data_IF_517155837839
#
_entry.id   IF_517155837839
#
_cell.length_a   1.000
_cell.length_b   1.000
_cell.length_c   1.000
_cell.angle_alpha   90.00
_cell.angle_beta   90.00
_cell.angle_gamma   90.00
#
_symmetry.space_group_name_H-M   'P 1'
#
loop_
_entity.id
_entity.type
_entity.pdbx_description
1 polymer ?
#
# COMPACT_ATOMS: atom_id res chain seq x y z
N UNK A 1 31.98 -5.46 76.86
CA UNK A 1 31.48 -4.13 76.13
C UNK A 1 33.17 -4.19 74.97
N UNK A 2 32.35 -4.68 73.94
CA UNK A 2 33.13 -4.24 72.77
C UNK A 2 32.23 -5.28 71.31
N UNK A 3 30.67 -4.14 70.82
CA UNK A 3 30.32 -3.79 69.39
C UNK A 3 31.13 -3.97 68.47
N UNK A 4 31.40 -4.87 67.50
CA UNK A 4 31.53 -5.17 65.91
C UNK A 4 31.06 -5.94 65.30
N UNK A 5 30.53 -6.54 64.56
CA UNK A 5 30.38 -5.56 63.09
C UNK A 5 29.74 -6.84 62.05
N UNK A 6 28.32 -6.56 61.31
CA UNK A 6 27.90 -7.66 60.54
C UNK A 6 28.63 -7.09 59.29
N UNK A 7 28.56 -8.25 58.96
CA UNK A 7 29.15 -8.00 57.10
C UNK A 7 28.49 -9.53 56.67
N UNK A 8 27.10 -9.69 56.00
CA UNK A 8 26.66 -9.88 55.11
C UNK A 8 27.15 -10.44 54.05
N UNK A 9 27.43 -11.57 53.31
CA UNK A 9 28.01 -11.53 52.18
C UNK A 9 26.88 -12.18 50.88
N UNK A 10 26.70 -11.03 50.74
CA UNK A 10 25.58 -10.95 49.47
C UNK A 10 26.16 -11.35 48.01
N UNK A 11 25.95 -12.85 47.89
CA UNK A 11 26.47 -12.81 46.52
C UNK A 11 26.16 -12.23 45.61
N UNK A 12 26.31 -11.56 44.96
CA UNK A 12 26.42 -10.37 43.45
C UNK A 12 26.28 -11.43 42.45
N UNK A 13 25.77 -12.60 42.37
CA UNK A 13 25.99 -13.23 40.61
C UNK A 13 25.11 -11.88 40.08
N UNK A 14 26.06 -11.45 39.38
CA UNK A 14 25.78 -10.74 38.37
C UNK A 14 25.67 -11.52 37.04
N UNK A 15 24.08 -12.08 37.29
CA UNK A 15 23.51 -12.39 35.91
C UNK A 15 24.07 -11.45 34.92
N UNK A 16 24.65 -11.67 33.97
CA UNK A 16 24.54 -10.91 32.66
C UNK A 16 23.69 -10.50 31.83
N UNK A 17 22.85 -10.00 32.16
CA UNK A 17 21.44 -9.90 31.25
C UNK A 17 22.04 -8.97 30.62
N UNK A 18 22.37 -9.86 28.74
CA UNK A 18 22.16 -9.06 27.97
C UNK A 18 21.02 -9.05 27.58
N UNK A 19 20.31 -8.47 27.69
CA UNK A 19 18.80 -7.49 27.50
C UNK A 19 19.25 -6.11 27.59
N UNK A 20 20.02 -5.69 26.38
CA UNK A 20 19.63 -4.45 25.58
C UNK A 20 19.82 -4.80 24.08
N UNK A 21 18.69 -5.45 23.32
CA UNK A 21 19.10 -4.97 21.88
C UNK A 21 19.18 -3.81 21.68
N UNK A 22 20.36 -3.47 21.06
CA UNK A 22 20.78 -1.96 20.77
C UNK A 22 20.57 -2.17 19.03
N UNK A 23 19.10 -1.48 18.91
CA UNK A 23 18.66 -1.63 17.64
C UNK A 23 19.53 -0.64 16.50
N UNK A 24 20.84 0.13 17.03
CA UNK A 24 21.38 0.50 15.65
C UNK A 24 22.82 -0.33 15.32
N UNK A 25 23.30 -1.73 16.16
CA UNK A 25 24.08 -2.59 16.06
C UNK A 25 23.88 -3.68 15.10
N UNK A 26 25.10 -3.35 13.63
CA UNK A 26 24.29 -3.62 12.52
C UNK A 26 25.72 -4.36 12.09
N UNK A 27 25.72 -5.08 11.38
CA UNK A 27 26.84 -5.89 10.51
C UNK A 27 27.51 -5.16 9.87
N UNK A 28 28.70 -4.88 9.55
CA UNK A 28 29.55 -3.54 8.65
C UNK A 28 29.83 -4.63 7.58
N UNK A 29 29.63 -4.20 6.44
CA UNK A 29 29.94 -5.34 5.10
C UNK A 29 30.25 -4.37 4.51
N UNK A 30 32.04 -5.06 4.07
CA UNK A 30 33.31 -4.84 3.44
C UNK A 30 32.57 -4.08 1.99
N UNK A 31 31.54 -4.00 1.47
CA UNK A 31 30.81 -4.01 0.33
C UNK A 31 29.84 -2.60 0.19
N UNK A 32 30.02 -2.21 1.18
CA UNK A 32 28.73 -1.22 2.18
C UNK A 32 29.90 0.16 2.16
N UNK A 33 29.78 0.98 0.60
CA UNK A 33 29.89 2.49 1.35
C UNK A 33 29.26 2.94 1.99
N UNK A 34 29.14 3.10 3.24
CA UNK A 34 28.37 4.12 3.88
C UNK A 34 28.44 5.27 4.31
N UNK A 35 29.69 5.89 3.52
CA UNK A 35 30.08 7.48 3.19
C UNK A 35 29.36 8.07 2.08
N UNK A 36 28.66 7.29 1.02
CA UNK A 36 27.24 7.12 0.53
C UNK A 36 25.85 7.06 0.41
N UNK A 37 25.63 6.82 1.88
CA UNK A 37 24.28 6.59 2.39
C UNK A 37 23.81 7.99 2.98
N UNK A 38 24.10 8.34 2.32
CA UNK A 38 23.14 10.26 2.81
C UNK A 38 21.50 10.42 2.67
N UNK A 39 21.27 11.33 3.69
CA UNK A 39 19.73 11.75 3.18
C UNK A 39 20.02 12.99 2.96
N UNK A 40 19.54 12.85 1.56
CA UNK A 40 19.75 14.70 0.90
C UNK A 40 18.29 15.13 0.97
N UNK A 41 17.75 16.11 1.87
CA UNK A 41 16.83 16.56 1.76
C UNK A 41 16.51 18.22 0.93
N UNK A 42 15.68 18.10 -0.02
CA UNK A 42 15.50 19.42 -1.33
C UNK A 42 14.81 20.26 -0.94
N UNK A 43 13.60 20.47 0.56
CA UNK A 43 12.59 21.09 0.74
C UNK A 43 12.37 20.95 1.95
N UNK A 44 13.03 21.68 2.36
CA UNK A 44 12.89 21.55 4.03
C UNK A 44 11.45 22.28 4.97
N UNK A 45 10.80 22.86 4.46
CA UNK A 45 9.60 22.79 4.57
C UNK A 45 8.84 21.67 4.58
N UNK A 46 8.40 20.75 3.68
CA UNK A 46 8.00 20.01 3.57
C UNK A 46 8.02 18.83 3.99
N UNK A 47 9.43 18.55 4.34
CA UNK A 47 10.06 17.60 5.55
C UNK A 47 9.30 17.69 6.27
N UNK A 48 10.14 19.19 7.09
CA UNK A 48 9.33 19.04 8.44
C UNK A 48 8.25 19.11 8.62
N UNK A 49 7.00 19.53 7.39
CA UNK A 49 5.69 19.49 7.87
C UNK A 49 5.19 17.84 7.92
N UNK A 50 6.05 17.32 7.16
CA UNK A 50 5.89 15.87 7.09
C UNK A 50 5.76 15.26 8.59
N UNK A 51 7.01 15.87 8.94
CA UNK A 51 7.56 15.28 10.58
C UNK A 51 7.38 15.72 11.03
N UNK A 52 6.21 17.13 11.37
CA UNK A 52 5.30 17.45 12.29
C UNK A 52 4.17 16.74 12.29
N UNK A 53 3.37 16.06 11.43
CA UNK A 53 2.40 15.56 11.03
C UNK A 53 2.42 14.12 11.95
N UNK A 54 3.66 13.74 11.37
CA UNK A 54 3.92 11.92 11.96
C UNK A 54 4.02 12.15 13.70
N UNK A 55 4.95 13.64 14.10
CA UNK A 55 4.97 13.45 15.35
C UNK A 55 3.29 13.79 16.16
N UNK A 56 2.44 14.47 15.44
CA UNK A 56 1.08 14.95 16.37
C UNK A 56 0.40 13.84 16.06
N UNK A 57 0.78 13.01 14.93
CA UNK A 57 -0.15 11.71 15.16
C UNK A 57 0.28 10.44 16.57
N UNK A 58 1.66 10.48 16.62
CA UNK A 58 2.32 9.60 17.58
C UNK A 58 2.07 10.37 18.93
N UNK A 59 1.98 11.63 19.20
CA UNK A 59 1.63 12.26 20.61
C UNK A 59 0.18 12.42 21.09
N UNK A 60 -0.85 12.56 19.62
CA UNK A 60 -2.11 13.26 20.07
C UNK A 60 -3.17 12.18 19.37
N UNK A 61 -2.59 11.61 18.09
CA UNK A 61 -3.42 11.08 17.42
C UNK A 61 -4.59 11.91 16.52
N UNK A 62 -5.26 11.44 15.43
CA UNK A 62 -6.29 11.71 15.36
C UNK A 62 -6.47 12.40 13.92
N UNK A 63 -4.57 11.75 13.69
CA UNK A 63 -4.34 12.59 11.44
C UNK A 63 -4.71 11.31 11.04
N UNK A 64 -4.67 12.54 9.67
CA UNK A 64 -4.73 11.36 8.42
C UNK A 64 -3.62 10.80 7.47
N UNK A 65 -2.68 9.40 7.59
CA UNK A 65 -1.56 10.22 7.30
C UNK A 65 -0.91 9.09 6.22
N UNK A 66 -0.93 9.60 4.66
CA UNK A 66 -0.81 8.50 3.61
C UNK A 66 0.54 8.51 3.32
N UNK A 67 1.09 7.11 3.29
CA UNK A 67 2.28 6.68 2.33
C UNK A 67 1.84 5.70 1.64
N UNK A 68 2.97 6.59 0.25
CA UNK A 68 2.48 5.31 -0.85
C UNK A 68 4.10 4.89 -0.92
N UNK A 69 4.16 3.93 -1.05
CA UNK A 69 5.29 3.03 -1.75
C UNK A 69 5.53 2.51 -3.28
N UNK A 70 6.09 3.19 -3.86
CA UNK A 70 6.03 2.68 -5.55
C UNK A 70 7.63 1.69 -5.15
N UNK A 71 7.33 0.35 -6.61
CA UNK A 71 8.40 -0.40 -6.66
C UNK A 71 8.28 -1.63 -7.41
N UNK A 72 9.41 -2.41 -7.69
CA UNK A 72 9.33 -3.75 -8.54
C UNK A 72 8.65 -4.71 -7.49
N UNK A 73 9.00 -5.99 -8.23
CA UNK A 73 8.70 -7.66 -7.51
C UNK A 73 8.58 -7.67 -5.96
N UNK A 74 9.39 -6.27 -5.53
CA UNK A 74 9.56 -6.82 -3.78
C UNK A 74 8.89 -6.12 -2.76
N UNK A 75 8.47 -4.93 -3.83
CA UNK A 75 7.13 -4.04 -3.55
C UNK A 75 5.65 -4.78 -3.77
N UNK A 76 5.52 -5.42 -5.18
CA UNK A 76 4.48 -6.28 -4.92
C UNK A 76 4.54 -7.80 -4.48
N UNK A 77 5.30 -8.43 -4.09
CA UNK A 77 5.10 -9.41 -2.80
C UNK A 77 4.54 -8.79 -1.42
N UNK A 78 4.75 -7.94 -1.03
CA UNK A 78 4.58 -6.81 -0.06
C UNK A 78 5.16 -7.87 0.97
N UNK A 79 6.32 -8.50 1.12
CA UNK A 79 6.71 -8.92 2.70
C UNK A 79 7.53 -7.84 3.37
N UNK A 80 8.05 -6.73 2.79
CA UNK A 80 8.71 -5.85 3.73
C UNK A 80 7.99 -4.73 3.70
N UNK A 81 6.77 -4.25 2.67
CA UNK A 81 6.22 -2.80 2.79
C UNK A 81 5.12 -3.69 4.02
N UNK A 82 4.54 -4.94 3.77
CA UNK A 82 3.62 -5.39 5.13
C UNK A 82 4.05 -5.07 6.39
N UNK A 83 5.54 -5.39 6.54
CA UNK A 83 5.89 -5.27 7.68
C UNK A 83 6.44 -3.60 7.98
N UNK A 84 6.61 -2.81 7.15
CA UNK A 84 6.47 -0.85 7.52
C UNK A 84 4.68 -0.96 7.50
N UNK A 85 3.90 -1.57 7.15
CA UNK A 85 2.62 -1.26 6.98
C UNK A 85 2.53 -1.57 8.98
N UNK A 86 2.74 -2.67 9.43
CA UNK A 86 2.60 -3.36 10.91
C UNK A 86 3.28 -2.73 11.50
N UNK A 87 4.38 -1.95 11.45
CA UNK A 87 5.24 -1.30 12.53
C UNK A 87 4.64 0.04 12.20
N UNK A 88 4.09 0.77 11.26
CA UNK A 88 3.34 2.08 11.24
C UNK A 88 2.18 1.97 11.98
N UNK A 89 1.74 1.05 11.93
CA UNK A 89 0.19 1.09 12.31
C UNK A 89 -0.17 0.29 13.93
N UNK A 90 1.23 -0.22 14.28
CA UNK A 90 1.08 -0.25 15.80
C UNK A 90 1.99 -0.27 16.87
N UNK A 91 3.03 0.85 16.26
CA UNK A 91 4.01 1.73 16.76
C UNK A 91 3.23 2.40 18.15
N UNK A 92 2.05 2.97 17.84
CA UNK A 92 0.84 3.68 18.79
C UNK A 92 -0.74 3.05 18.77
N UNK A 93 -0.96 2.99 19.70
CA UNK A 93 -2.45 2.43 20.12
C UNK A 93 -3.18 3.12 18.99
N UNK A 94 -3.68 4.33 18.58
CA UNK A 94 -4.20 4.90 17.77
C UNK A 94 -3.70 5.41 16.29
N UNK A 95 -3.36 3.99 15.59
CA UNK A 95 -2.69 4.35 14.41
C UNK A 95 -3.32 3.07 13.50
N UNK A 96 -4.32 2.52 14.22
CA UNK A 96 -4.93 1.12 13.38
C UNK A 96 -5.64 1.94 12.01
N UNK A 97 -5.02 2.27 10.63
CA UNK A 97 -5.55 2.50 9.23
C UNK A 97 -5.60 1.12 8.79
N UNK A 98 -6.63 1.46 7.80
CA UNK A 98 -7.18 0.25 6.37
C UNK A 98 -5.97 -0.06 5.82
N UNK A 99 -6.20 -0.87 4.86
CA UNK A 99 -5.12 -1.77 3.69
C UNK A 99 -4.72 -0.43 3.62
N UNK A 100 -5.29 0.21 2.98
CA UNK A 100 -5.16 1.02 1.66
C UNK A 100 -5.54 0.37 0.16
N UNK A 101 -4.14 0.77 -0.66
CA UNK A 101 -3.76 0.47 -2.06
C UNK A 101 -4.15 -0.99 -2.29
N UNK A 102 -4.77 -1.45 -3.26
CA UNK A 102 -4.36 -3.16 -3.48
C UNK A 102 -4.96 -3.39 -4.99
N UNK A 103 -4.16 -3.90 -5.29
CA UNK A 103 -4.50 -4.76 -7.21
C UNK A 103 -4.90 -6.10 -6.77
N UNK A 104 -5.83 -6.91 -7.50
CA UNK A 104 -6.01 -8.20 -6.99
C UNK A 104 -5.54 -8.86 -8.22
N UNK A 105 -3.79 -8.98 -8.11
CA UNK A 105 -3.11 -10.01 -9.30
C UNK A 105 -3.58 -11.16 -9.55
N UNK A 106 -4.57 -12.03 -8.63
CA UNK A 106 -5.24 -13.18 -8.99
C UNK A 106 -5.75 -13.20 -10.12
N UNK A 107 -6.59 -11.91 -10.84
CA UNK A 107 -7.34 -11.61 -11.94
C UNK A 107 -6.77 -11.83 -13.17
N UNK A 108 -5.28 -11.14 -13.09
CA UNK A 108 -4.58 -11.09 -13.85
C UNK A 108 -3.24 -12.29 -14.07
N UNK A 109 -3.64 -13.41 -13.36
CA UNK A 109 -2.48 -14.68 -12.94
C UNK A 109 -1.26 -14.32 -12.61
N UNK A 110 -0.83 -13.06 -11.63
CA UNK A 110 0.14 -12.90 -11.67
C UNK A 110 0.26 -13.24 -9.56
N UNK A 111 1.32 -13.39 -9.45
CA UNK A 111 2.04 -13.38 -8.00
C UNK A 111 1.54 -12.34 -7.41
N UNK A 112 1.03 -12.76 -6.22
CA UNK A 112 -0.36 -11.46 -5.08
C UNK A 112 0.75 -11.63 -3.49
N UNK A 113 0.53 -10.62 -2.85
CA UNK A 113 0.92 -10.43 -1.71
C UNK A 113 0.16 -12.05 -0.54
N UNK A 114 0.59 -12.05 -0.02
CA UNK A 114 0.45 -13.40 0.98
C UNK A 114 -1.06 -12.43 2.12
N UNK A 115 -1.00 -11.32 2.24
CA UNK A 115 -1.69 -10.49 3.57
C UNK A 115 -3.26 -10.43 2.91
N UNK A 116 -3.55 -9.87 1.98
CA UNK A 116 -4.47 -9.37 0.89
C UNK A 116 -5.12 -10.81 0.02
N UNK A 117 -5.80 -11.53 0.66
CA UNK A 117 -6.00 -12.39 -1.06
C UNK A 117 -7.68 -12.27 -1.32
N UNK A 118 -7.31 -12.65 -2.49
CA UNK A 118 -8.73 -12.82 -3.61
C UNK A 118 -8.90 -14.36 -4.06
N UNK A 119 -10.11 -14.46 -4.31
CA UNK A 119 -10.61 -15.27 -5.41
C UNK A 119 -11.85 -15.21 -6.18
N UNK A 120 -11.83 -15.58 -7.31
CA UNK A 120 -12.88 -15.17 -8.38
C UNK A 120 -13.14 -15.96 -9.43
N UNK A 121 -14.25 -15.82 -10.01
CA UNK A 121 -14.70 -16.73 -10.96
C UNK A 121 -14.34 -15.83 -12.08
N UNK A 122 -14.59 -16.07 -13.65
CA UNK A 122 -15.09 -15.39 -14.77
C UNK A 122 -13.39 -15.25 -15.43
N UNK A 123 -13.30 -15.40 -16.60
CA UNK A 123 -12.30 -14.74 -17.40
C UNK A 123 -12.09 -13.54 -17.40
N UNK A 124 -10.62 -13.14 -17.01
CA UNK A 124 -10.17 -12.25 -16.92
C UNK A 124 -9.14 -11.85 -17.67
N UNK A 125 -8.80 -10.67 -18.44
CA UNK A 125 -7.79 -10.09 -19.16
C UNK A 125 -6.60 -9.48 -18.76
N UNK A 126 -5.50 -9.67 -18.21
CA UNK A 126 -4.53 -8.87 -17.55
C UNK A 126 -3.29 -8.27 -18.19
N UNK A 127 -2.93 -7.30 -18.42
CA UNK A 127 -2.29 -6.38 -18.16
C UNK A 127 -1.02 -5.11 -17.22
N UNK A 128 0.08 -5.31 -17.50
CA UNK A 128 0.99 -4.69 -16.97
C UNK A 128 1.74 -3.50 -17.54
N UNK A 129 2.03 -2.66 -16.33
CA UNK A 129 3.09 -1.42 -17.05
C UNK A 129 4.34 -1.51 -17.66
N UNK A 130 4.65 -2.54 -16.85
CA UNK A 130 6.16 -3.34 -17.05
C UNK A 130 6.14 -4.38 -17.78
N UNK A 131 4.93 -4.46 -18.89
CA UNK A 131 5.36 -5.39 -19.99
C UNK A 131 5.50 -4.53 -21.19
N UNK A 132 6.20 -4.61 -21.80
CA UNK A 132 6.39 -3.26 -23.59
C UNK A 132 5.52 -3.56 -24.18
N UNK A 133 4.62 -4.69 -24.29
CA UNK A 133 3.62 -4.61 -25.21
C UNK A 133 2.33 -4.62 -24.87
N UNK A 134 2.00 -4.91 -23.69
CA UNK A 134 1.05 -4.44 -22.79
C UNK A 134 0.31 -2.87 -23.25
N UNK A 135 -0.72 -2.56 -23.85
CA UNK A 135 -1.04 -1.46 -24.50
C UNK A 135 -1.81 -0.53 -22.49
N UNK A 136 -1.82 0.76 -22.75
CA UNK A 136 -2.98 1.42 -21.90
C UNK A 136 -4.06 1.56 -22.27
N UNK A 137 -5.05 2.10 -21.24
CA UNK A 137 -4.76 2.91 -19.67
C UNK A 137 -4.20 1.57 -19.15
N UNK A 138 -3.64 2.35 -17.55
CA UNK A 138 -3.34 2.10 -16.95
C UNK A 138 -3.56 2.68 -15.57
N UNK A 139 -3.72 2.60 -14.29
CA UNK A 139 -4.02 3.27 -13.25
C UNK A 139 -2.61 3.52 -12.78
N UNK A 140 -2.95 4.03 -11.24
CA UNK A 140 -1.88 4.05 -10.40
C UNK A 140 -0.72 2.93 -10.30
N UNK A 141 -1.95 2.12 -9.62
CA UNK A 141 -1.17 0.70 -9.43
C UNK A 141 -0.71 -0.15 -10.33
N UNK A 142 -0.39 0.42 -11.56
CA UNK A 142 0.60 -0.02 -12.43
C UNK A 142 0.01 -1.19 -13.53
N UNK A 143 -1.19 -1.71 -13.08
CA UNK A 143 -1.70 -3.16 -13.48
C UNK A 143 -3.35 -3.21 -13.79
N UNK A 144 -4.05 -3.23 -15.16
CA UNK A 144 -5.28 -3.64 -15.34
C UNK A 144 -5.71 -4.80 -15.63
N UNK A 145 -7.09 -5.05 -15.13
CA UNK A 145 -7.52 -6.45 -15.68
C UNK A 145 -8.79 -6.17 -16.34
N UNK A 146 -9.11 -6.24 -17.28
CA UNK A 146 -10.19 -6.48 -18.48
C UNK A 146 -11.57 -7.78 -18.33
N UNK A 147 -12.43 -7.34 -17.95
CA UNK A 147 -13.15 -8.64 -17.93
C UNK A 147 -13.92 -9.27 -18.92
N UNK A 148 -13.74 -10.47 -19.59
CA UNK A 148 -13.76 -10.89 -20.54
C UNK A 148 -15.44 -11.58 -20.54
N UNK A 149 -15.59 -11.84 -19.45
CA UNK A 149 -17.09 -12.33 -19.17
C UNK A 149 -18.43 -11.40 -18.95
N UNK A 150 -19.46 -11.84 -19.08
CA UNK A 150 -20.29 -10.65 -18.69
C UNK A 150 -20.85 -10.99 -17.06
N UNK A 151 -20.23 -11.46 -16.68
CA UNK A 151 -20.32 -11.44 -14.78
C UNK A 151 -18.80 -11.83 -14.52
N UNK A 152 -19.10 -11.36 -12.89
CA UNK A 152 -17.65 -12.00 -12.31
C UNK A 152 -18.37 -12.04 -10.59
N UNK A 153 -17.63 -12.83 -9.99
CA UNK A 153 -17.85 -12.63 -8.75
C UNK A 153 -16.19 -12.84 -7.89
N UNK A 154 -16.10 -11.73 -7.22
CA UNK A 154 -14.88 -11.51 -6.40
C UNK A 154 -14.93 -11.56 -5.16
N UNK A 155 -14.48 -12.38 -4.14
CA UNK A 155 -14.12 -11.95 -2.69
C UNK A 155 -12.42 -11.44 -2.59
N UNK A 156 -13.33 -10.58 -1.56
CA UNK A 156 -11.58 -10.09 -1.06
C UNK A 156 -11.12 -10.29 0.55
N UNK A 157 -10.36 -10.68 1.00
CA UNK A 157 -10.43 -10.95 2.48
C UNK A 157 -9.08 -10.90 3.15
N UNK A 158 -8.41 -10.40 3.75
CA UNK A 158 -7.55 -10.61 5.06
C UNK A 158 -7.40 -11.85 5.12
N UNK A 159 -6.07 -12.29 5.11
CA UNK A 159 -5.48 -13.36 5.77
C UNK A 159 -4.83 -13.49 7.17
N UNK A 160 -6.10 -14.19 7.86
CA UNK A 160 -5.99 -13.89 9.57
C UNK A 160 -4.46 -14.50 9.95
N UNK A 161 -3.77 -15.24 9.20
CA UNK A 161 -2.90 -15.92 9.71
C UNK A 161 -1.47 -14.61 9.68
N UNK A 162 -1.54 -13.96 8.98
CA UNK A 162 -0.82 -12.42 8.74
C UNK A 162 -1.08 -11.13 9.56
N UNK A 163 -2.68 -10.87 9.74
CA UNK A 163 -3.11 -9.99 10.03
C UNK A 163 -4.86 -10.33 11.06
N UNK A 164 -4.42 -9.68 12.22
CA UNK A 164 -5.48 -10.08 13.37
C UNK A 164 -6.24 -8.80 13.41
N UNK A 165 -5.81 -7.91 13.19
CA UNK A 165 -6.76 -6.12 12.98
C UNK A 165 -6.66 -5.32 11.94
N UNK A 166 -6.60 -6.32 10.38
CA UNK A 166 -6.79 -5.36 9.80
C UNK A 166 -8.48 -5.61 8.78
N UNK A 167 -9.27 -4.08 9.51
CA UNK A 167 -10.30 -3.86 9.00
C UNK A 167 -10.84 -2.89 8.01
N UNK A 168 -11.57 -2.68 7.21
CA UNK A 168 -11.73 -1.32 6.13
C UNK A 168 -13.71 -1.43 6.38
N UNK A 169 -14.16 -0.46 6.60
CA UNK A 169 -15.52 0.31 5.99
C UNK A 169 -15.76 1.03 5.04
N UNK A 170 -14.66 1.16 4.30
CA UNK A 170 -15.11 1.87 2.95
C UNK A 170 -14.33 1.06 1.83
N UNK A 171 -14.46 1.03 0.87
CA UNK A 171 -13.88 0.49 -0.53
C UNK A 171 -14.19 1.39 -1.90
N UNK A 172 -13.14 1.87 -2.52
CA UNK A 172 -12.49 2.54 -3.83
C UNK A 172 -12.49 1.63 -4.68
N UNK A 173 -13.29 1.43 -5.43
CA UNK A 173 -13.33 0.42 -7.00
C UNK A 173 -12.80 1.91 -7.91
N UNK A 174 -11.52 1.40 -8.45
CA UNK A 174 -10.88 2.62 -9.61
C UNK A 174 -10.70 1.95 -10.90
N UNK A 175 -11.87 2.23 -11.70
CA UNK A 175 -12.61 1.38 -12.77
C UNK A 175 -12.49 2.20 -14.04
N UNK A 176 -12.69 2.15 -15.32
CA UNK A 176 -13.09 2.32 -16.63
C UNK A 176 -14.29 1.53 -17.04
N UNK A 177 -15.81 1.83 -17.43
CA UNK A 177 -16.72 1.08 -18.20
C UNK A 177 -16.95 2.07 -19.26
N UNK A 178 -16.11 1.46 -20.83
CA UNK A 178 -16.25 2.30 -21.72
C UNK A 178 -18.07 2.42 -22.44
N UNK A 179 -18.83 1.46 -22.06
CA UNK A 179 -20.09 2.08 -22.09
C UNK A 179 -20.84 1.72 -20.80
N UNK A 180 -20.80 2.20 -19.76
CA UNK A 180 -21.47 2.34 -18.32
C UNK A 180 -22.26 1.10 -18.19
N UNK A 181 -22.17 0.12 -18.77
CA UNK A 181 -22.74 -0.75 -18.68
C UNK A 181 -22.73 -2.49 -17.70
N UNK A 182 -21.87 -1.68 -16.99
CA UNK A 182 -21.50 -2.92 -16.22
C UNK A 182 -21.77 -2.12 -13.96
N UNK A 183 -22.21 -2.88 -13.60
CA UNK A 183 -22.91 -2.88 -12.31
C UNK A 183 -22.02 -3.32 -11.60
N UNK A 184 -21.40 -2.84 -10.37
CA UNK A 184 -20.65 -3.41 -9.34
C UNK A 184 -21.11 -3.48 -8.01
N UNK A 185 -21.82 -4.52 -7.07
CA UNK A 185 -22.12 -4.81 -6.40
C UNK A 185 -21.49 -5.21 -5.33
N UNK A 186 -21.74 -4.96 -4.01
CA UNK A 186 -20.73 -5.65 -2.91
C UNK A 186 -22.07 -6.32 -2.36
N UNK A 187 -21.87 -7.63 -1.89
CA UNK A 187 -23.08 -8.54 -1.65
C UNK A 187 -23.31 -8.56 -0.02
N UNK A 188 -23.75 -8.07 0.88
CA UNK A 188 -24.15 -7.16 1.68
C UNK A 188 -25.13 -6.52 2.34
N UNK A 189 -25.37 -6.28 3.80
CA UNK A 189 -26.94 -5.68 3.81
C UNK A 189 -26.12 -4.30 4.60
N UNK A 190 -25.13 -4.34 4.60
CA UNK A 190 -24.42 -3.56 5.40
C UNK A 190 -24.05 -1.77 5.16
N UNK A 191 -24.03 -1.66 3.17
CA UNK A 191 -23.68 -0.79 2.77
C UNK A 191 -24.78 0.23 2.78
N UNK A 192 -24.63 1.52 3.68
CA UNK A 192 -24.68 2.91 3.94
C UNK A 192 -25.00 3.88 2.89
N UNK A 193 -24.07 3.93 1.77
CA UNK A 193 -23.81 4.83 0.75
C UNK A 193 -22.97 4.21 -0.42
N UNK A 194 -23.47 4.84 -1.78
CA UNK A 194 -22.43 4.32 -2.69
C UNK A 194 -22.32 5.91 -3.60
N UNK A 195 -21.03 6.21 -3.63
CA UNK A 195 -20.48 7.40 -4.81
C UNK A 195 -19.84 7.19 -5.47
N UNK A 196 -20.53 7.70 -7.04
CA UNK A 196 -20.07 7.45 -8.57
C UNK A 196 -19.06 8.86 -8.55
N UNK A 197 -17.92 8.92 -9.38
CA UNK A 197 -17.03 9.46 -10.33
C UNK A 197 -16.32 9.34 -11.47
N UNK A 198 -15.98 9.73 -12.08
CA UNK A 198 -16.11 9.29 -13.44
C UNK A 198 -15.31 7.74 -13.51
N UNK A 199 -14.06 7.76 -12.72
CA UNK A 199 -13.10 6.74 -12.90
C UNK A 199 -13.24 5.78 -11.49
N UNK A 200 -14.47 6.28 -10.42
CA UNK A 200 -14.22 5.57 -9.03
C UNK A 200 -15.60 5.06 -8.63
N UNK A 201 -15.74 4.47 -8.27
CA UNK A 201 -17.23 4.03 -7.84
C UNK A 201 -16.60 3.41 -6.06
N UNK A 202 -17.33 4.36 -4.99
CA UNK A 202 -17.03 3.85 -3.48
C UNK A 202 -18.00 3.57 -3.12
N UNK A 203 -17.85 2.26 -1.86
CA UNK A 203 -18.71 1.74 -1.30
C UNK A 203 -18.31 2.01 0.44
N UNK A 204 -19.65 2.81 1.11
CA UNK A 204 -19.54 2.87 2.59
C UNK A 204 -19.85 2.13 3.28
N UNK A 205 -19.88 1.73 4.30
CA UNK A 205 -20.34 0.14 4.52
C UNK A 205 -20.74 0.96 6.85
N UNK A 206 -21.28 0.04 7.16
CA UNK A 206 -22.44 0.63 8.16
C UNK A 206 -21.10 -0.10 9.43
N UNK A 207 -20.05 -1.19 8.71
CA UNK A 207 -19.38 -2.05 10.42
C UNK A 207 -18.07 -2.09 9.42
N UNK A 208 -17.07 -2.04 10.32
CA UNK A 208 -15.97 -2.50 10.11
C UNK A 208 -16.15 -4.02 9.62
N UNK A 209 -15.37 -4.46 8.80
CA UNK A 209 -15.47 -5.67 8.34
C UNK A 209 -13.43 -6.08 7.74
N UNK A 210 -13.36 -7.86 7.44
CA UNK A 210 -12.25 -8.30 6.88
C UNK A 210 -12.52 -8.67 5.84
N UNK A 211 -13.41 -8.95 5.22
CA UNK A 211 -14.13 -9.13 3.52
C UNK A 211 -15.23 -9.08 3.19
N UNK A 212 -15.23 -8.88 1.83
CA UNK A 212 -16.79 -8.55 0.79
C UNK A 212 -16.64 -9.79 -0.13
N UNK A 213 -17.69 -10.07 -0.94
CA UNK A 213 -17.86 -10.38 -2.21
C UNK A 213 -18.55 -9.38 -3.15
N UNK A 214 -17.92 -9.65 -3.96
CA UNK A 214 -18.08 -7.93 -4.94
C UNK A 214 -18.54 -9.10 -6.15
N UNK A 215 -20.17 -8.65 -6.78
CA UNK A 215 -20.46 -8.52 -7.87
C UNK A 215 -20.17 -8.11 -9.23
N UNK A 216 -19.97 -8.27 -10.32
CA UNK A 216 -19.52 -7.25 -11.48
C UNK A 216 -20.29 -7.91 -12.44
N UNK A 217 -21.43 -7.15 -13.02
CA UNK A 217 -22.48 -7.73 -14.24
C UNK A 217 -22.73 -6.62 -15.25
N UNK A 218 -22.30 -7.32 -16.55
CA UNK A 218 -23.15 -6.22 -17.52
C UNK A 218 -24.42 -6.38 -17.62
N UNK A 219 -25.02 -5.19 -17.59
CA UNK A 219 -26.67 -5.16 -17.35
C UNK A 219 -27.41 -5.40 -19.30
N UNK A 220 -26.57 -5.16 -20.08
CA UNK A 220 -26.53 -5.36 -21.20
C UNK A 220 -25.96 -6.03 -22.28
N UNK A 221 -26.76 -6.67 -23.44
CA UNK A 221 -26.15 -7.23 -24.38
C UNK A 221 -24.80 -6.72 -25.25
N UNK A 222 -24.69 -5.33 -24.91
CA UNK A 222 -23.50 -4.78 -25.80
C UNK A 222 -22.17 -5.17 -24.93
N UNK A 223 -21.40 -5.58 -25.89
CA UNK A 223 -19.84 -6.14 -25.01
C UNK A 223 -18.95 -4.73 -25.08
N UNK A 224 -19.45 -3.64 -24.19
CA UNK A 224 -18.54 -2.68 -23.62
C UNK A 224 -17.19 -3.16 -22.72
N UNK A 225 -16.51 -2.78 -22.64
CA UNK A 225 -14.60 -3.23 -21.87
C UNK A 225 -15.18 -2.35 -20.66
N UNK A 226 -14.84 -3.85 -20.01
CA UNK A 226 -14.65 -3.04 -18.21
C UNK A 226 -13.44 -3.52 -17.73
N UNK A 227 -12.78 -2.05 -17.37
CA UNK A 227 -11.52 -2.18 -16.90
C UNK A 227 -11.22 -1.99 -14.87
N UNK A 228 -10.90 -2.73 -14.47
CA UNK A 228 -10.50 -3.02 -13.30
C UNK A 228 -8.69 -2.09 -13.21
N UNK A 229 -8.38 -1.27 -12.10
CA UNK A 229 -7.50 -0.54 -11.94
C UNK A 229 -6.64 -1.03 -10.80
N UNK A 230 -7.27 -0.88 -10.10
CA UNK A 230 -7.22 -1.06 -8.47
C UNK A 230 -8.25 -0.90 -7.19
N UNK A 231 -8.29 -1.41 -6.42
CA UNK A 231 -8.92 -0.92 -4.82
C UNK A 231 -8.54 0.12 -3.99
N UNK A 232 -9.11 1.09 -2.99
CA UNK A 232 -8.92 1.42 -2.04
C UNK A 232 -9.42 1.13 -1.01
N UNK A 233 -8.81 0.04 0.23
CA UNK A 233 -9.71 -0.19 1.25
C UNK A 233 -9.48 0.95 2.27
N UNK A 234 -10.06 1.52 2.86
CA UNK A 234 -10.05 3.09 3.95
C UNK A 234 -10.78 2.72 4.85
N UNK A 235 -10.40 3.32 6.14
CA UNK A 235 -11.76 3.32 7.41
C UNK A 235 -11.87 4.77 7.78
N UNK A 236 -12.62 5.36 8.56
CA UNK A 236 -12.57 6.00 9.70
C UNK A 236 -11.84 6.28 10.32
N UNK A 237 -11.19 5.35 10.66
CA UNK A 237 -10.22 4.93 11.69
C UNK A 237 -8.68 6.22 11.33
N UNK A 238 -8.45 7.36 12.19
CA UNK A 238 -7.64 7.86 11.58
C UNK A 238 -6.15 6.99 12.06
N UNK A 239 -4.96 7.46 11.57
CA UNK A 239 -3.41 6.72 11.95
C UNK A 239 -2.80 6.94 10.34
N UNK A 240 -1.76 5.96 9.89
CA UNK A 240 -0.46 6.22 9.13
C UNK A 240 -1.73 4.58 7.85
N UNK A 241 -1.69 5.29 6.70
CA UNK A 241 -2.11 4.57 6.44
C UNK A 241 -0.91 4.11 5.11
N UNK A 242 -0.66 2.77 5.38
CA UNK A 242 0.27 2.45 3.98
C UNK A 242 0.66 1.62 2.68
N UNK A 243 0.61 2.40 1.54
CA UNK A 243 0.20 2.28 0.30
C UNK A 243 1.75 1.38 -0.18
N UNK A 244 1.14 0.01 -0.57
CA UNK A 244 2.28 -0.81 -1.45
C UNK A 244 1.98 -0.99 -3.05
N UNK A 245 2.57 0.09 -3.79
CA UNK A 245 2.16 0.15 -5.17
C UNK A 245 3.42 -0.97 -6.47
N UNK A 246 3.38 -2.28 -6.12
CA UNK A 246 4.36 -2.74 -6.91
C UNK A 246 4.11 -3.95 -8.02
N UNK A 247 4.43 -3.58 -9.17
CA UNK A 247 4.85 -4.01 -10.22
C UNK A 247 5.55 -5.18 -10.91
N UNK A 248 5.92 -6.47 -10.96
CA UNK A 248 7.01 -7.47 -11.26
C UNK A 248 7.69 -6.83 -12.70
N UNK A 249 8.96 -6.17 -12.41
CA UNK A 249 9.48 -5.85 -13.65
C UNK A 249 9.33 -4.27 -13.70
N UNK A 250 8.88 -3.48 -12.95
CA UNK A 250 8.51 -2.43 -13.48
C UNK A 250 9.43 -1.55 -12.90
N UNK A 251 10.02 0.16 -13.76
CA UNK A 251 10.92 0.85 -13.19
C UNK A 251 10.01 2.23 -13.24
N UNK A 252 10.74 3.38 -13.16
CA UNK A 252 9.92 4.69 -13.42
C UNK A 252 9.45 4.39 -14.67
N UNK A 253 9.76 4.35 -15.99
CA UNK A 253 9.53 4.35 -17.35
C UNK A 253 7.90 3.53 -17.09
N UNK A 254 8.20 2.05 -16.49
CA UNK A 254 6.66 1.40 -16.32
C UNK A 254 5.53 2.71 -15.70
N UNK A 255 5.91 3.44 -14.53
CA UNK A 255 5.19 4.28 -14.15
C UNK A 255 4.45 5.56 -14.64
N UNK A 256 5.37 6.21 -15.63
CA UNK A 256 5.25 6.79 -16.58
C UNK A 256 4.19 6.58 -17.32
N UNK A 257 4.05 5.60 -17.90
CA UNK A 257 2.89 4.64 -18.98
C UNK A 257 1.53 4.61 -17.82
N UNK A 258 1.60 5.32 -17.02
CA UNK A 258 0.15 5.18 -16.10
C UNK A 258 -0.28 6.46 -16.84
N UNK A 259 -1.99 6.53 -17.19
CA UNK A 259 -2.47 7.27 -17.94
C UNK A 259 -3.52 8.09 -16.73
N UNK A 260 -3.92 7.40 -15.94
CA UNK A 260 -4.78 7.57 -14.77
C UNK A 260 -3.82 7.58 -13.59
N UNK A 261 -3.01 7.93 -13.53
CA UNK A 261 -1.68 8.33 -12.34
C UNK A 261 -1.87 9.67 -11.43
N UNK A 262 -2.25 10.45 -12.19
CA UNK A 262 -2.61 12.01 -11.53
C UNK A 262 -4.02 11.67 -10.78
N UNK A 263 -4.80 11.20 -11.67
CA UNK A 263 -6.47 11.95 -11.34
C UNK A 263 -6.33 10.81 -10.07
N UNK A 264 -5.99 9.46 -9.90
CA UNK A 264 -5.65 8.37 -9.19
C UNK A 264 -5.09 8.75 -7.54
N UNK A 265 -3.80 9.57 -8.05
CA UNK A 265 -2.92 9.93 -6.90
C UNK A 265 -3.71 10.90 -5.87
N UNK A 266 -4.63 11.53 -6.55
CA UNK A 266 -5.25 12.78 -5.49
C UNK A 266 -6.50 12.23 -4.98
N UNK A 267 -7.06 11.14 -5.03
CA UNK A 267 -8.01 10.27 -4.37
C UNK A 267 -7.14 10.08 -3.44
N UNK A 268 -6.38 9.80 -3.20
CA UNK A 268 -5.54 8.94 -1.81
C UNK A 268 -4.54 10.76 -1.04
N UNK A 269 -4.27 11.45 -2.04
CA UNK A 269 -3.70 12.72 -0.37
C UNK A 269 -2.80 12.36 -0.10
N UNK A 270 -1.51 11.96 -0.64
CA UNK A 270 -0.26 11.45 0.17
C UNK A 270 0.47 12.41 0.58
N UNK A 271 1.00 11.97 1.61
CA UNK A 271 1.80 12.99 2.80
C UNK A 271 3.66 12.54 2.44
N UNK A 272 4.06 11.37 1.89
CA UNK A 272 5.06 10.97 1.37
C UNK A 272 5.00 9.78 0.60
N UNK A 273 5.29 9.73 -1.03
CA UNK A 273 6.05 8.74 -1.68
C UNK A 273 7.06 8.57 -1.87
N UNK A 274 7.16 7.04 -1.28
CA UNK A 274 8.54 6.44 -1.88
C UNK A 274 8.62 5.82 -3.33
N UNK A 275 10.10 6.12 -3.53
CA UNK A 275 10.27 4.89 -4.95
C UNK A 275 11.53 4.39 -4.83
N UNK A 276 11.03 2.93 -4.52
CA UNK A 276 11.90 1.84 -4.47
C UNK A 276 11.64 0.72 -5.54
N UNK A 277 12.65 1.73 -6.41
CA UNK A 277 12.44 1.14 -7.92
C UNK A 277 14.10 0.57 -8.17
N UNK A 278 14.29 -0.62 -8.71
CA UNK A 278 15.50 -1.07 -9.19
C UNK A 278 16.11 0.01 -10.71
N UNK A 279 17.34 0.22 -10.30
CA UNK A 279 18.09 0.98 -11.52
C UNK A 279 18.48 -0.02 -12.09
N UNK A 280 18.06 -0.44 -13.25
CA UNK A 280 18.52 -1.16 -14.01
C UNK A 280 19.82 -0.62 -14.30
N UNK A 281 21.22 -1.30 -14.45
CA UNK A 281 22.49 -0.94 -13.81
C UNK A 281 23.67 0.37 -14.81
N UNK A 282 22.84 1.21 -15.59
CA UNK A 282 22.96 1.85 -16.74
C UNK A 282 21.87 3.19 -17.03
N UNK A 283 21.50 3.72 -16.16
CA UNK A 283 20.63 4.88 -16.12
C UNK A 283 20.95 6.27 -15.83
N UNK A 284 21.30 7.01 -16.00
CA UNK A 284 21.49 8.54 -16.28
C UNK A 284 20.14 9.19 -14.47
N UNK A 285 20.66 9.24 -13.78
CA UNK A 285 20.11 9.45 -13.13
C UNK A 285 19.41 11.08 -12.55
N UNK A 286 19.78 11.71 -13.62
CA UNK A 286 19.33 13.21 -13.52
C UNK A 286 18.43 13.04 -14.74
N UNK A 287 18.36 12.16 -15.68
CA UNK A 287 17.15 11.83 -16.62
C UNK A 287 16.03 11.10 -15.65
N UNK A 288 15.93 10.46 -15.18
CA UNK A 288 14.52 10.39 -14.25
C UNK A 288 14.28 11.14 -13.17
N UNK A 289 15.04 11.85 -12.51
CA UNK A 289 14.68 13.01 -11.49
C UNK A 289 14.13 14.17 -11.90
N UNK A 290 14.50 14.39 -13.34
CA UNK A 290 13.35 15.40 -14.09
C UNK A 290 12.12 14.78 -14.12
N UNK A 291 11.70 13.56 -14.29
CA UNK A 291 10.76 13.35 -14.35
C UNK A 291 10.04 12.40 -13.47
N UNK A 292 10.36 12.21 -12.33
CA UNK A 292 10.04 12.05 -10.91
C UNK A 292 10.10 13.24 -10.72
N UNK A 293 10.25 14.54 -10.67
CA UNK A 293 9.96 15.91 -10.52
C UNK A 293 8.72 16.05 -11.15
N UNK A 294 8.27 15.75 -12.51
CA UNK A 294 7.37 15.79 -13.17
C UNK A 294 6.19 15.15 -12.93
N UNK A 295 6.18 13.88 -12.59
CA UNK A 295 5.37 13.83 -11.60
C UNK A 295 4.48 14.45 -9.92
N UNK A 296 5.77 14.64 -9.39
CA UNK A 296 5.65 15.53 -7.63
C UNK A 296 5.69 16.74 -8.32
N UNK A 297 5.41 17.53 -9.37
CA UNK A 297 4.54 18.73 -9.33
C UNK A 297 3.49 18.80 -10.15
N UNK A 298 2.45 19.04 -9.24
CA UNK A 298 1.33 19.57 -10.72
C UNK A 298 2.34 21.09 -11.23
#
# INVERSE_FOLDING_TARGET
>A
MKIFLSIYFGLLISYFSYTQHYPHDHMQYDFIDEKHNELVIFNKKKWSSFLSKIHNQWHYGGEEINIIQFGGSHIQADVWSNRLRDHFQHIVPYNGAARGLYFPFKLIKSNASPYLKTTHNGKWKGFRNSVSYHRSPFGLLGARAELIDSTSLITFYVNKEHCVNCYFDQIDFLVHDSLNNHCIDILTDSIVSIELDTNRQSFILSNLVDSVEVLIERESHEKGKFSLFGLNFSSQLKGITYHSVGVNGASVPSYLRCEYFMDQIDLVNPDLIIFLLESMMHMNLLFYRKRILKIMTP
#
